data_IF_802537314942
#
_entry.id   IF_802537314942
#
_cell.length_a   1.000
_cell.length_b   1.000
_cell.length_c   1.000
_cell.angle_alpha   90.00
_cell.angle_beta   90.00
_cell.angle_gamma   90.00
#
_symmetry.space_group_name_H-M   'P 1'
#
loop_
_entity.id
_entity.type
_entity.pdbx_description
1 polymer ?
#
# COMPACT_ATOMS: atom_id res chain seq x y z
N UNK A 1 -12.92 10.20 -25.59
CA UNK A 1 -12.26 9.30 -25.61
C UNK A 1 -11.67 9.32 -23.45
N UNK A 2 -12.06 8.63 -23.10
CA UNK A 2 -12.09 8.42 -21.40
C UNK A 2 -10.20 8.46 -21.15
N UNK A 3 -10.18 9.58 -20.20
CA UNK A 3 -9.26 10.35 -19.25
C UNK A 3 -7.95 9.06 -18.63
N UNK A 4 -8.83 8.29 -18.67
CA UNK A 4 -8.23 6.73 -17.92
C UNK A 4 -6.72 5.69 -19.06
N UNK A 5 -7.47 5.99 -20.66
CA UNK A 5 -6.44 6.13 -21.39
C UNK A 5 -5.72 7.08 -21.90
N UNK A 6 -6.06 8.58 -21.70
CA UNK A 6 -4.97 9.86 -21.61
C UNK A 6 -3.28 9.18 -21.36
N UNK A 7 -4.06 9.14 -19.53
CA UNK A 7 -3.23 8.95 -18.53
C UNK A 7 -1.90 7.92 -18.47
N UNK A 8 -2.18 6.67 -19.40
CA UNK A 8 -1.02 5.64 -19.78
C UNK A 8 -0.88 6.38 -20.96
N UNK A 9 -0.75 6.59 -22.27
CA UNK A 9 -0.04 7.39 -23.69
C UNK A 9 0.93 8.45 -22.83
N UNK A 10 0.44 9.33 -22.07
CA UNK A 10 1.52 10.22 -21.83
C UNK A 10 2.69 10.25 -20.20
N UNK A 11 2.27 9.14 -20.17
CA UNK A 11 2.87 8.38 -18.88
C UNK A 11 4.75 7.86 -19.41
N UNK A 12 5.24 8.56 -18.18
CA UNK A 12 6.80 8.84 -18.53
C UNK A 12 7.29 7.36 -18.31
N UNK A 13 8.52 7.11 -18.66
CA UNK A 13 9.05 5.62 -18.04
C UNK A 13 9.28 5.34 -16.97
N UNK A 14 8.95 4.31 -16.17
CA UNK A 14 9.26 3.87 -14.89
C UNK A 14 10.09 3.94 -14.28
N UNK A 15 10.06 4.45 -12.94
CA UNK A 15 11.45 5.07 -12.18
C UNK A 15 12.24 3.88 -11.85
N UNK A 16 13.57 3.78 -11.37
CA UNK A 16 13.86 3.01 -11.01
C UNK A 16 13.72 2.50 -9.63
N UNK A 17 12.79 3.04 -8.80
CA UNK A 17 12.19 2.38 -7.83
C UNK A 17 11.44 1.65 -7.86
N UNK A 18 10.58 2.13 -8.93
CA UNK A 18 9.77 1.02 -9.39
C UNK A 18 9.84 -0.28 -10.05
N UNK A 19 11.03 -0.02 -10.76
CA UNK A 19 11.43 -1.36 -12.25
C UNK A 19 12.51 -1.72 -10.89
N UNK A 20 12.81 -1.75 -9.97
CA UNK A 20 13.66 -2.51 -8.61
C UNK A 20 12.74 -3.25 -7.82
N UNK A 21 11.68 -2.22 -7.50
CA UNK A 21 10.49 -2.88 -6.63
C UNK A 21 9.81 -4.54 -7.60
N UNK A 22 9.43 -4.13 -8.65
CA UNK A 22 8.97 -4.78 -9.61
C UNK A 22 9.73 -6.00 -9.37
N UNK A 23 10.43 -6.15 -9.77
CA UNK A 23 11.82 -6.76 -10.36
C UNK A 23 12.46 -7.67 -9.21
N UNK A 24 12.40 -6.98 -7.98
CA UNK A 24 12.01 -7.77 -6.70
C UNK A 24 10.68 -8.90 -6.39
N UNK A 25 10.04 -8.08 -6.72
CA UNK A 25 8.49 -9.53 -6.43
C UNK A 25 8.55 -10.41 -7.54
N UNK A 26 8.76 -10.09 -9.09
CA UNK A 26 9.20 -11.44 -9.42
C UNK A 26 10.09 -12.24 -9.30
N UNK A 27 11.13 -12.21 -8.48
CA UNK A 27 12.34 -12.52 -8.26
C UNK A 27 11.77 -13.25 -6.60
N UNK A 28 11.04 -12.87 -5.88
CA UNK A 28 10.30 -13.68 -4.47
C UNK A 28 9.51 -14.77 -5.54
N UNK A 29 8.57 -14.84 -6.43
CA UNK A 29 7.66 -15.29 -6.88
C UNK A 29 8.35 -16.85 -7.51
N UNK A 30 9.82 -16.41 -8.43
CA UNK A 30 10.47 -17.62 -8.69
C UNK A 30 11.49 -18.06 -7.76
N UNK A 31 11.64 -18.14 -6.96
CA UNK A 31 12.51 -17.91 -5.65
C UNK A 31 10.63 -19.41 -4.86
N UNK A 32 9.80 -18.79 -4.98
CA UNK A 32 8.95 -19.61 -4.25
C UNK A 32 8.75 -20.93 -4.74
N UNK A 33 8.46 -20.40 -6.23
CA UNK A 33 8.60 -21.56 -7.13
C UNK A 33 9.70 -22.71 -7.25
N UNK A 34 10.68 -22.31 -7.36
CA UNK A 34 12.08 -23.28 -6.55
C UNK A 34 11.83 -23.68 -5.67
N UNK A 35 11.80 -23.30 -4.48
CA UNK A 35 11.42 -23.70 -3.26
C UNK A 35 10.60 -24.66 -3.38
N UNK A 36 9.27 -24.91 -3.76
CA UNK A 36 7.84 -25.94 -3.92
C UNK A 36 8.82 -26.99 -4.72
N UNK A 37 9.15 -26.62 -5.95
CA UNK A 37 9.62 -27.65 -6.70
C UNK A 37 10.60 -28.37 -6.49
N UNK A 38 12.09 -27.38 -5.72
CA UNK A 38 13.15 -28.67 -4.73
C UNK A 38 12.67 -29.23 -3.62
N UNK A 39 11.29 -28.52 -2.82
CA UNK A 39 10.75 -29.62 -1.72
C UNK A 39 10.23 -30.66 -2.22
N UNK A 40 9.39 -30.63 -3.64
CA UNK A 40 8.71 -31.95 -3.93
C UNK A 40 9.87 -32.59 -4.94
N UNK A 41 10.91 -32.29 -5.31
CA UNK A 41 12.49 -33.16 -5.61
C UNK A 41 13.17 -33.79 -4.47
N UNK A 42 12.90 -33.45 -3.08
CA UNK A 42 13.50 -33.34 -1.83
C UNK A 42 15.09 -33.12 -1.79
N UNK A 43 15.19 -31.90 -2.54
CA UNK A 43 16.22 -31.55 -2.77
C UNK A 43 16.91 -30.75 -1.55
N UNK A 44 17.76 -30.46 -0.89
CA UNK A 44 18.69 -30.54 0.74
C UNK A 44 18.54 -29.05 1.18
N UNK A 45 18.08 -28.86 2.52
CA UNK A 45 17.88 -26.97 2.58
C UNK A 45 19.13 -26.49 2.31
N UNK A 46 20.67 -27.01 2.41
CA UNK A 46 21.84 -26.17 1.99
C UNK A 46 21.64 -25.50 0.26
N UNK A 47 21.19 -27.15 -0.67
CA UNK A 47 21.07 -26.27 -2.18
C UNK A 47 19.96 -25.29 -2.44
N UNK A 48 18.87 -25.37 -1.67
CA UNK A 48 17.74 -24.79 -1.76
C UNK A 48 18.25 -22.89 -0.79
N UNK A 49 19.00 -23.14 -0.24
CA UNK A 49 19.37 -21.71 0.49
C UNK A 49 20.90 -20.93 -0.27
N UNK A 50 21.12 -21.90 -0.85
CA UNK A 50 22.17 -21.33 -1.73
C UNK A 50 21.17 -21.18 -3.49
N UNK A 51 20.45 -21.76 -3.56
CA UNK A 51 19.62 -21.36 -5.23
C UNK A 51 18.55 -20.12 -4.99
N UNK A 52 18.03 -20.16 -3.85
CA UNK A 52 17.21 -18.95 -3.73
C UNK A 52 17.67 -17.89 -3.62
N UNK A 53 18.61 -17.34 -2.62
CA UNK A 53 18.82 -15.49 -3.45
C UNK A 53 19.62 -15.10 -4.97
N UNK A 54 20.29 -16.48 -5.53
CA UNK A 54 20.55 -16.37 -7.29
C UNK A 54 19.47 -16.05 -7.88
N UNK A 55 18.27 -16.88 -7.52
CA UNK A 55 17.22 -16.96 -7.97
C UNK A 55 16.50 -15.54 -8.32
N UNK A 56 16.83 -15.00 -7.13
CA UNK A 56 15.93 -14.07 -6.90
C UNK A 56 16.39 -12.63 -7.73
N UNK A 57 18.32 -13.18 -7.57
CA UNK A 57 18.91 -11.60 -8.25
C UNK A 57 18.84 -11.79 -9.31
N UNK A 58 19.12 -13.18 -10.21
CA UNK A 58 18.47 -13.59 -11.81
C UNK A 58 17.62 -12.35 -12.21
N UNK A 59 16.48 -12.76 -11.24
CA UNK A 59 15.28 -12.52 -11.82
C UNK A 59 14.41 -11.12 -11.81
N UNK A 60 15.69 -10.94 -10.55
CA UNK A 60 14.86 -9.36 -10.18
C UNK A 60 16.08 -8.49 -11.67
N UNK A 61 17.38 -8.61 -12.02
CA UNK A 61 18.05 -8.23 -13.39
C UNK A 61 16.69 -8.42 -14.17
N UNK A 62 15.98 -9.62 -14.96
CA UNK A 62 15.47 -9.33 -15.91
C UNK A 62 14.41 -8.58 -15.73
N UNK A 63 13.41 -8.96 -14.51
CA UNK A 63 12.14 -8.18 -14.26
C UNK A 63 12.52 -6.40 -14.16
N UNK A 64 13.77 -6.08 -13.73
CA UNK A 64 14.20 -4.76 -14.23
C UNK A 64 14.02 -4.35 -15.63
N UNK A 65 15.02 -5.07 -16.53
CA UNK A 65 14.78 -4.96 -18.01
C UNK A 65 13.61 -4.92 -18.53
N UNK A 66 12.57 -6.23 -17.54
CA UNK A 66 11.28 -5.71 -18.67
C UNK A 66 10.39 -5.28 -17.91
N UNK A 67 10.54 -4.27 -16.78
CA UNK A 67 9.73 -3.28 -16.33
C UNK A 67 10.12 -1.52 -17.41
N UNK A 68 10.94 -1.90 -17.86
CA UNK A 68 11.87 -0.86 -18.37
C UNK A 68 11.34 -0.61 -20.30
N UNK A 69 10.53 -1.40 -20.48
CA UNK A 69 10.24 -2.30 -21.71
C UNK A 69 8.31 -1.60 -21.95
N UNK A 70 7.77 -1.96 -20.18
CA UNK A 70 6.16 -1.71 -20.59
C UNK A 70 6.01 -0.10 -19.56
N UNK A 71 5.97 1.01 -20.64
CA UNK A 71 5.86 1.97 -20.26
C UNK A 71 4.22 2.15 -20.11
N UNK A 72 3.49 3.27 -18.88
CA UNK A 72 2.07 2.57 -18.18
C UNK A 72 1.84 1.42 -17.55
N UNK A 73 2.88 0.83 -16.79
CA UNK A 73 2.46 -0.22 -16.48
C UNK A 73 1.90 -0.07 -14.95
N UNK A 74 2.57 0.60 -14.14
CA UNK A 74 2.31 1.25 -12.79
C UNK A 74 1.10 1.58 -12.96
N UNK A 75 0.56 2.53 -13.80
CA UNK A 75 -0.64 3.11 -13.95
C UNK A 75 -1.76 2.15 -14.19
N UNK A 76 -2.04 1.42 -15.28
CA UNK A 76 -2.58 0.09 -15.50
C UNK A 76 -2.89 -0.77 -14.49
N UNK A 77 -1.97 -1.27 -13.27
CA UNK A 77 -1.84 -1.84 -12.08
C UNK A 77 -2.65 -0.72 -11.51
N UNK A 78 -2.26 0.10 -11.24
CA UNK A 78 -2.40 1.02 -9.82
C UNK A 78 -4.21 1.21 -10.01
N UNK A 79 -4.48 2.01 -11.11
CA UNK A 79 -6.12 2.18 -11.81
C UNK A 79 -7.39 0.96 -11.62
N UNK A 80 -6.84 -0.74 -11.93
CA UNK A 80 -7.70 -0.94 -11.28
C UNK A 80 -7.55 -2.39 -10.27
N UNK A 81 -9.05 -2.19 -9.48
CA UNK A 81 -8.82 -3.49 -8.00
C UNK A 81 -8.63 -4.79 -8.45
N UNK A 82 -8.95 -5.21 -9.83
CA UNK A 82 -8.64 -6.54 -9.85
C UNK A 82 -6.83 -6.87 -10.66
N UNK A 83 -6.27 -5.85 -11.14
CA UNK A 83 -5.06 -5.96 -11.29
C UNK A 83 -4.29 -5.73 -10.28
N UNK A 84 -4.77 -5.11 -9.16
CA UNK A 84 -3.90 -5.19 -8.00
C UNK A 84 -4.17 -6.28 -6.94
N UNK A 85 -5.44 -6.72 -7.07
CA UNK A 85 -5.22 -7.54 -6.40
C UNK A 85 -4.65 -9.38 -7.02
N UNK A 86 -5.02 -9.09 -8.65
CA UNK A 86 -3.72 -10.15 -8.95
C UNK A 86 -2.26 -10.48 -8.67
N UNK A 87 -1.69 -9.04 -8.27
CA UNK A 87 -0.63 -8.97 -7.45
C UNK A 87 -0.55 -10.19 -6.34
N UNK A 88 -1.41 -10.46 -5.35
CA UNK A 88 -1.95 -11.57 -4.91
C UNK A 88 -2.18 -12.95 -4.94
N UNK A 89 -2.38 -13.43 -6.25
CA UNK A 89 -2.49 -14.78 -6.78
C UNK A 89 -1.26 -15.74 -6.49
N UNK A 90 -0.20 -15.01 -6.39
CA UNK A 90 1.32 -15.89 -6.16
C UNK A 90 1.24 -15.90 -4.66
N UNK A 91 1.49 -15.57 -4.13
CA UNK A 91 0.80 -15.71 -2.39
C UNK A 91 -0.52 -16.93 -1.86
N UNK A 92 -1.14 -16.59 -2.20
CA UNK A 92 -2.34 -16.81 -2.13
C UNK A 92 -2.03 -18.90 -2.80
N UNK A 93 -1.21 -18.62 -4.00
CA UNK A 93 -1.20 -20.08 -4.81
C UNK A 93 0.12 -20.40 -3.75
N UNK A 94 0.70 -19.99 -2.79
CA UNK A 94 1.61 -20.72 -1.81
C UNK A 94 0.89 -21.30 -0.57
N UNK A 95 -0.03 -20.30 -0.73
CA UNK A 95 -0.81 -20.68 1.05
C UNK A 95 -1.99 -21.94 0.41
N UNK A 96 -2.25 -22.11 -0.75
CA UNK A 96 -2.93 -22.95 -1.04
C UNK A 96 -2.12 -24.31 -1.14
N UNK A 97 -0.85 -24.27 -2.07
CA UNK A 97 0.54 -25.42 -1.71
C UNK A 97 0.47 -26.02 -0.11
N UNK A 98 0.73 -24.89 0.44
CA UNK A 98 1.10 -25.31 2.28
C UNK A 98 -0.06 -26.10 2.51
N UNK A 99 -1.23 -25.97 2.05
CA UNK A 99 -2.67 -26.67 2.80
C UNK A 99 -2.67 -28.22 1.38
N UNK A 100 -2.26 -28.08 0.61
CA UNK A 100 -2.53 -29.58 -0.29
C UNK A 100 -1.66 -30.10 0.83
N UNK A 101 -1.25 -30.78 1.69
CA UNK A 101 -0.94 -31.94 2.14
C UNK A 101 -2.29 -32.57 2.92
N UNK A 102 -2.88 -31.56 3.57
CA UNK A 102 -3.95 -32.04 4.59
C UNK A 102 -5.51 -33.07 3.07
N UNK A 103 -5.02 -32.74 1.80
CA UNK A 103 -5.99 -33.15 0.85
C UNK A 103 -5.14 -34.27 0.25
N UNK A 104 -3.69 -34.59 0.65
CA UNK A 104 -2.72 -35.59 -0.53
C UNK A 104 -2.26 -36.48 0.10
N UNK A 105 -1.63 -37.91 0.11
CA UNK A 105 -0.84 -38.65 0.49
C UNK A 105 0.60 -38.06 0.75
N UNK A 106 0.89 -36.45 0.46
CA UNK A 106 2.11 -35.96 0.85
C UNK A 106 2.37 -36.17 2.38
N UNK A 107 3.71 -36.54 2.82
CA UNK A 107 4.01 -36.39 4.01
C UNK A 107 4.40 -35.32 4.75
N UNK A 108 3.50 -34.51 5.61
CA UNK A 108 3.81 -33.66 6.34
C UNK A 108 4.35 -33.54 7.06
N UNK A 109 5.33 -32.39 6.64
CA UNK A 109 7.14 -32.06 7.02
C UNK A 109 6.66 -30.57 7.19
N UNK A 110 7.01 -30.31 8.98
CA UNK A 110 7.03 -29.31 9.23
C UNK A 110 8.19 -28.12 8.77
N UNK A 111 9.22 -28.88 7.84
CA UNK A 111 10.05 -27.85 6.82
C UNK A 111 9.08 -27.43 5.79
N UNK A 112 8.57 -28.23 4.84
CA UNK A 112 7.68 -27.71 3.50
C UNK A 112 6.50 -26.80 4.25
N UNK A 113 5.72 -26.57 5.42
CA UNK A 113 4.95 -25.54 5.65
C UNK A 113 5.71 -24.29 6.58
N UNK A 114 6.93 -24.64 6.82
CA UNK A 114 7.36 -23.29 7.27
C UNK A 114 8.06 -22.76 5.91
N UNK A 115 8.66 -23.04 4.73
CA UNK A 115 9.28 -22.54 3.64
C UNK A 115 7.97 -22.47 2.87
N UNK A 116 6.68 -22.91 2.92
CA UNK A 116 5.84 -22.38 1.99
C UNK A 116 4.96 -20.87 2.79
N UNK A 117 4.87 -20.80 4.12
CA UNK A 117 4.28 -20.01 4.50
C UNK A 117 5.31 -18.74 4.65
N UNK A 118 6.35 -18.91 4.98
CA UNK A 118 7.50 -17.71 4.70
C UNK A 118 7.55 -16.98 3.34
N UNK A 119 7.23 -17.61 2.06
CA UNK A 119 7.21 -17.38 1.18
C UNK A 119 5.92 -16.69 0.19
N UNK A 120 5.00 -17.65 0.92
CA UNK A 120 4.08 -16.76 0.95
C UNK A 120 3.91 -15.46 1.32
N UNK A 121 3.95 -15.24 2.97
CA UNK A 121 4.05 -13.66 3.92
C UNK A 121 5.02 -12.97 3.03
N UNK A 122 6.32 -13.27 2.29
CA UNK A 122 7.12 -12.48 1.52
C UNK A 122 6.94 -11.59 0.23
N UNK A 123 5.92 -12.65 -0.64
CA UNK A 123 5.31 -12.22 -1.92
C UNK A 123 4.12 -11.69 -1.19
N UNK A 124 3.52 -11.84 -0.20
CA UNK A 124 1.91 -10.57 -0.16
C UNK A 124 2.50 -9.45 0.25
N UNK A 125 3.43 -9.54 1.17
CA UNK A 125 4.30 -8.03 1.71
C UNK A 125 4.71 -7.41 0.59
N UNK A 126 5.33 -8.05 -0.38
CA UNK A 126 6.03 -6.94 -1.41
C UNK A 126 4.73 -7.07 -2.58
N UNK A 127 3.86 -7.58 -2.60
CA UNK A 127 2.49 -7.24 -3.42
C UNK A 127 2.05 -6.31 -2.52
N UNK A 128 1.20 -6.20 -1.56
CA UNK A 128 1.24 -4.66 -1.05
C UNK A 128 2.01 -3.80 -0.96
N UNK A 129 3.44 -3.80 -1.27
CA UNK A 129 4.21 -2.61 -1.46
C UNK A 129 4.04 -2.46 -2.77
N UNK A 130 4.21 -3.52 -3.99
CA UNK A 130 3.97 -2.88 -5.35
C UNK A 130 1.97 -2.38 -5.49
N UNK A 131 1.51 -2.74 -4.90
CA UNK A 131 0.14 -2.28 -5.05
C UNK A 131 0.28 -0.91 -4.44
N UNK A 132 0.61 -0.52 -3.45
CA UNK A 132 0.86 1.00 -3.23
C UNK A 132 1.42 1.92 -3.88
N UNK A 133 2.91 1.46 -4.74
CA UNK A 133 3.69 1.92 -5.22
C UNK A 133 2.83 2.07 -6.38
N UNK A 134 2.04 1.36 -7.70
CA UNK A 134 1.58 1.48 -8.90
C UNK A 134 0.08 2.52 -8.25
N UNK A 135 -0.32 2.35 -7.37
CA UNK A 135 -1.96 3.43 -6.80
C UNK A 135 -0.99 4.89 -6.95
N UNK A 136 -0.24 5.10 -6.31
CA UNK A 136 0.55 6.79 -5.96
C UNK A 136 0.65 7.09 -7.32
N UNK A 137 1.28 5.85 -8.15
CA UNK A 137 1.62 6.93 -9.47
C UNK A 137 0.57 6.79 -10.60
N UNK A 138 -0.54 5.91 -10.17
CA UNK A 138 -1.72 6.15 -10.76
C UNK A 138 -2.14 7.66 -10.24
N UNK A 139 -2.22 7.94 -8.86
CA UNK A 139 -3.01 9.31 -8.54
C UNK A 139 -2.07 10.48 -9.19
N UNK A 140 -0.68 10.35 -9.17
CA UNK A 140 0.44 11.24 -10.14
C UNK A 140 -0.23 11.54 -11.35
N UNK A 141 -0.18 10.20 -12.23
CA UNK A 141 -0.99 10.97 -13.34
C UNK A 141 -1.81 11.19 -13.62
N UNK A 142 -3.06 11.33 -12.80
CA UNK A 142 -4.35 11.39 -13.02
C UNK A 142 -4.41 13.24 -12.29
N UNK A 143 -3.80 13.48 -11.71
CA UNK A 143 -3.71 14.93 -11.03
C UNK A 143 -2.07 15.67 -11.52
N UNK A 144 -1.74 15.99 -12.52
CA UNK A 144 -0.98 16.75 -13.26
C UNK A 144 -1.18 17.99 -13.10
N UNK A 145 -2.86 18.31 -13.21
CA UNK A 145 -3.34 19.50 -13.20
C UNK A 145 -3.30 20.61 -12.20
N UNK A 146 -2.95 21.40 -11.68
CA UNK A 146 -2.99 22.51 -11.01
C UNK A 146 -4.46 22.18 -10.25
N UNK A 147 -4.23 21.90 -8.59
CA UNK A 147 -5.64 21.95 -7.99
C UNK A 147 -6.31 23.09 -7.96
N UNK A 148 -7.82 23.22 -7.97
CA UNK A 148 -8.99 24.29 -8.32
C UNK A 148 -8.74 24.54 -6.85
N UNK A 149 -9.03 23.63 -5.70
CA UNK A 149 -9.06 24.25 -4.28
C UNK A 149 -7.78 22.88 -3.45
N UNK A 150 -6.95 24.04 -2.39
CA UNK A 150 -6.08 23.01 -1.37
C UNK A 150 -6.79 23.61 -0.34
N UNK A 151 -6.60 22.51 0.52
CA UNK A 151 -7.20 22.64 2.12
C UNK A 151 -6.10 21.54 2.93
N UNK A 152 -6.01 21.73 4.36
CA UNK A 152 -5.91 20.74 5.28
C UNK A 152 -6.89 19.69 5.88
N UNK A 153 -6.07 18.71 5.63
CA UNK A 153 -7.47 17.70 6.13
C UNK A 153 -7.28 17.11 7.53
N UNK A 154 -8.08 17.46 8.45
CA UNK A 154 -8.42 16.90 10.01
C UNK A 154 -9.07 15.70 9.55
N UNK A 155 -9.04 14.71 9.90
CA UNK A 155 -9.91 13.22 9.98
C UNK A 155 -10.65 13.17 10.82
N UNK A 156 -12.39 13.37 10.57
CA UNK A 156 -13.44 13.71 11.82
C UNK A 156 -13.90 12.27 12.17
N UNK A 157 -13.71 11.88 13.43
CA UNK A 157 -14.00 10.42 14.11
C UNK A 157 -13.03 9.94 15.02
N UNK A 158 -13.16 10.15 16.05
CA UNK A 158 -11.75 8.84 17.06
C UNK A 158 -12.28 7.42 16.53
N UNK A 159 -12.58 6.30 16.09
CA UNK A 159 -12.35 5.81 15.43
C UNK A 159 -11.55 5.54 14.59
N UNK A 160 -11.08 6.33 13.81
CA UNK A 160 -10.81 6.31 12.44
C UNK A 160 -9.20 5.77 12.40
N UNK A 161 -8.24 5.87 13.48
CA UNK A 161 -6.59 7.07 13.49
C UNK A 161 -5.67 5.49 14.23
N UNK A 162 -5.94 5.08 15.06
CA UNK A 162 -4.76 4.16 15.45
C UNK A 162 -5.28 2.75 15.91
N UNK A 163 -6.90 2.60 16.17
CA UNK A 163 -7.45 1.33 17.65
C UNK A 163 -6.96 -0.09 16.16
N UNK A 164 -7.30 0.08 14.95
CA UNK A 164 -7.35 -1.05 14.25
C UNK A 164 -5.36 -1.41 14.29
N UNK A 165 -4.97 -0.81 13.80
CA UNK A 165 -3.62 -1.23 13.57
C UNK A 165 -2.68 -1.39 14.75
N UNK A 166 -3.27 -0.84 16.47
CA UNK A 166 -2.74 -1.53 17.68
C UNK A 166 -3.14 -2.42 17.23
N UNK A 167 -4.55 -3.01 17.77
CA UNK A 167 -5.63 -4.21 17.85
C UNK A 167 -4.32 -5.23 16.98
N UNK A 168 -4.11 -4.86 15.76
CA UNK A 168 -3.53 -6.45 14.82
C UNK A 168 -2.04 -6.32 15.57
N UNK A 169 -1.41 -5.30 15.88
CA UNK A 169 0.07 -5.24 16.62
C UNK A 169 -0.64 -6.46 17.53
N UNK A 170 -1.10 -5.94 18.85
CA UNK A 170 -1.47 -6.75 20.42
C UNK A 170 -1.82 -8.31 19.66
N UNK A 171 -2.44 -8.69 18.64
CA UNK A 171 -2.69 -9.58 17.95
C UNK A 171 -1.64 -10.94 17.22
N UNK A 172 -0.45 -9.84 16.72
CA UNK A 172 0.58 -10.36 16.35
C UNK A 172 1.92 -10.82 17.17
N UNK A 173 1.58 -9.84 18.34
CA UNK A 173 2.91 -10.24 19.50
C UNK A 173 1.97 -11.66 20.59
N UNK A 174 0.69 -11.48 20.60
CA UNK A 174 -0.14 -12.49 21.35
C UNK A 174 0.01 -13.79 19.98
N UNK A 175 0.02 -13.99 19.26
CA UNK A 175 0.36 -15.20 18.28
C UNK A 175 1.56 -15.50 18.49
N UNK A 176 2.43 -14.37 18.17
CA UNK A 176 3.88 -14.63 18.40
C UNK A 176 4.03 -15.65 19.90
N UNK A 177 3.58 -14.89 21.36
CA UNK A 177 3.75 -15.70 22.74
C UNK A 177 3.11 -16.85 22.37
N UNK A 178 1.94 -16.91 21.79
CA UNK A 178 1.57 -18.57 22.23
C UNK A 178 2.27 -19.66 21.15
N UNK A 179 2.79 -18.87 20.13
CA UNK A 179 3.69 -20.04 19.09
C UNK A 179 4.90 -20.62 19.87
N UNK A 180 5.42 -19.18 20.78
CA UNK A 180 6.42 -19.86 21.97
C UNK A 180 5.87 -21.01 22.73
N UNK A 181 5.03 -20.66 23.62
CA UNK A 181 4.56 -21.63 24.47
C UNK A 181 3.79 -23.38 23.88
N UNK A 182 4.03 -22.79 22.37
CA UNK A 182 3.46 -24.17 21.61
C UNK A 182 4.77 -24.78 21.08
N UNK A 183 5.80 -24.53 21.83
CA UNK A 183 7.40 -25.22 21.53
C UNK A 183 7.69 -24.68 20.10
N UNK A 184 7.03 -23.93 19.43
CA UNK A 184 7.61 -23.34 17.87
C UNK A 184 8.66 -22.42 17.89
N UNK A 185 9.56 -22.39 17.24
CA UNK A 185 10.94 -21.29 17.61
C UNK A 185 10.50 -20.20 16.15
N UNK A 186 9.58 -20.63 15.44
CA UNK A 186 8.94 -19.67 14.60
C UNK A 186 8.31 -18.73 15.44
N UNK A 187 7.23 -18.96 16.69
CA UNK A 187 6.89 -17.77 17.34
C UNK A 187 7.82 -16.69 17.59
N UNK A 188 9.10 -17.34 18.08
CA UNK A 188 10.11 -15.91 18.45
C UNK A 188 10.42 -15.22 17.38
N UNK A 189 10.21 -15.30 16.06
CA UNK A 189 9.93 -14.51 14.91
C UNK A 189 8.85 -13.80 14.76
N UNK A 190 7.62 -13.98 14.95
CA UNK A 190 6.44 -13.67 15.45
C UNK A 190 6.67 -12.55 16.89
N UNK A 191 7.33 -13.00 17.55
CA UNK A 191 7.39 -12.23 18.70
C UNK A 191 8.64 -11.36 18.71
N UNK A 192 9.95 -11.17 18.32
CA UNK A 192 10.52 -10.35 17.90
C UNK A 192 10.09 -9.75 16.50
N UNK A 193 9.28 -9.66 15.59
CA UNK A 193 8.66 -8.82 14.48
C UNK A 193 7.55 -8.23 15.29
N UNK A 194 6.86 -8.53 16.05
CA UNK A 194 5.83 -7.83 16.93
C UNK A 194 6.64 -7.21 17.48
N UNK A 195 7.70 -6.69 18.51
CA UNK A 195 8.60 -5.98 19.41
C UNK A 195 9.06 -5.25 18.49
N UNK A 196 9.19 -5.37 17.34
CA UNK A 196 10.23 -4.46 16.75
C UNK A 196 9.29 -3.81 16.22
N UNK A 197 8.14 -4.01 15.72
CA UNK A 197 7.17 -3.28 15.11
C UNK A 197 6.94 -2.01 16.09
N UNK A 198 6.50 -2.71 17.53
CA UNK A 198 5.93 -1.53 19.04
C UNK A 198 7.04 -0.68 18.74
N UNK A 199 8.35 -1.19 19.41
CA UNK A 199 9.51 -0.46 19.75
C UNK A 199 9.42 0.89 18.33
N UNK A 200 9.37 0.43 16.97
CA UNK A 200 9.09 1.72 16.02
C UNK A 200 8.30 2.27 15.95
N UNK A 201 7.06 1.79 16.74
CA UNK A 201 5.82 2.73 16.66
C UNK A 201 5.99 3.44 17.89
N UNK A 202 7.02 3.08 19.05
CA UNK A 202 7.31 3.93 20.01
C UNK A 202 8.25 5.00 19.82
N UNK A 203 9.63 4.83 19.34
CA UNK A 203 10.28 5.72 18.69
C UNK A 203 10.12 6.27 17.70
N UNK A 204 9.12 7.28 17.88
CA UNK A 204 8.94 8.38 17.24
C UNK A 204 10.00 9.64 17.38
N UNK A 205 10.70 9.75 16.91
CA UNK A 205 11.72 10.74 17.34
C UNK A 205 11.66 11.96 16.73
N UNK A 206 11.33 13.00 17.87
CA UNK A 206 11.08 14.34 18.00
C UNK A 206 12.75 15.20 17.32
N UNK A 207 12.38 15.05 16.07
CA UNK A 207 13.03 15.83 15.19
C UNK A 207 12.80 17.85 14.68
N UNK A 208 13.26 18.15 15.54
CA UNK A 208 12.22 19.38 15.62
C UNK A 208 13.51 20.20 14.77
N UNK A 209 13.25 20.02 13.40
CA UNK A 209 13.88 21.30 12.15
C UNK A 209 13.02 21.62 10.87
N UNK A 210 12.91 23.01 11.32
CA UNK A 210 12.18 24.05 10.54
C UNK A 210 13.39 24.07 9.18
N UNK A 211 13.43 23.21 8.43
CA UNK A 211 14.45 23.09 7.68
C UNK A 211 13.92 22.50 5.83
N UNK A 212 13.49 23.05 5.22
CA UNK A 212 13.13 22.84 3.77
C UNK A 212 13.76 21.22 3.07
N UNK A 213 13.66 20.25 3.20
CA UNK A 213 14.19 19.03 2.70
C UNK A 213 13.57 19.05 1.09
N UNK A 214 14.72 19.19 0.33
CA UNK A 214 14.05 18.99 -1.16
C UNK A 214 14.48 17.56 -1.54
N UNK A 215 14.38 16.67 -0.93
CA UNK A 215 14.82 15.07 -0.67
C UNK A 215 13.98 14.48 0.27
N UNK A 216 13.10 14.42 0.19
CA UNK A 216 11.01 14.51 1.00
C UNK A 216 11.43 13.28 1.41
N UNK A 217 11.13 13.11 2.33
CA UNK A 217 10.45 11.91 3.78
C UNK A 217 10.06 10.49 3.28
N UNK A 218 10.93 9.95 2.42
CA UNK A 218 11.42 8.62 1.80
C UNK A 218 10.86 7.44 2.46
N UNK A 219 11.33 7.83 4.07
CA UNK A 219 11.33 6.66 4.92
C UNK A 219 11.28 6.72 6.23
N UNK A 220 11.02 8.27 6.49
CA UNK A 220 10.36 8.66 7.96
C UNK A 220 9.09 8.07 8.38
N UNK A 221 8.97 7.19 9.08
CA UNK A 221 7.87 6.63 9.66
C UNK A 221 7.32 7.03 11.09
N UNK A 222 7.22 8.49 11.19
CA UNK A 222 6.96 9.56 11.95
C UNK A 222 5.07 9.00 11.71
N UNK A 223 5.01 8.99 13.49
CA UNK A 223 3.49 7.80 13.84
C UNK A 223 2.99 9.16 14.76
N UNK A 224 3.16 10.34 14.25
CA UNK A 224 2.10 11.54 14.78
C UNK A 224 2.57 12.99 14.17
N UNK A 225 1.50 13.14 12.79
CA UNK A 225 1.98 14.62 12.60
C UNK A 225 1.46 15.44 13.76
N UNK A 226 2.21 16.41 14.05
CA UNK A 226 1.73 17.68 14.56
C UNK A 226 -0.10 17.79 14.68
N UNK A 227 -0.81 18.41 15.29
CA UNK A 227 -2.21 18.73 15.05
C UNK A 227 -2.71 19.58 13.63
N UNK A 228 -1.66 20.13 13.13
CA UNK A 228 -1.84 20.21 11.70
C UNK A 228 -0.70 19.85 10.43
N UNK A 229 -0.45 19.00 10.47
CA UNK A 229 0.38 17.98 9.72
C UNK A 229 -0.48 16.96 9.06
N UNK A 230 -1.46 16.66 9.08
CA UNK A 230 -2.48 15.92 9.13
C UNK A 230 -3.26 14.89 7.54
N UNK A 231 -2.48 15.65 6.91
CA UNK A 231 -2.49 16.00 5.43
C UNK A 231 -3.21 17.11 4.69
N UNK A 232 -3.43 16.79 3.24
CA UNK A 232 -3.86 17.65 2.02
C UNK A 232 -5.05 17.23 1.56
N UNK A 233 -6.02 17.87 1.19
CA UNK A 233 -7.35 17.62 0.18
C UNK A 233 -6.71 18.48 -0.94
N UNK A 234 -7.08 18.32 -2.05
CA UNK A 234 -6.95 18.87 -3.31
C UNK A 234 -7.92 18.26 -4.30
N UNK A 235 -8.69 19.70 -4.79
CA UNK A 235 -9.48 19.37 -5.74
C UNK A 235 -8.66 19.41 -7.25
N UNK A 236 -9.08 18.48 -7.92
CA UNK A 236 -9.06 18.80 -9.53
C UNK A 236 -10.05 18.67 -10.18
N UNK A 237 -9.24 18.73 -11.48
CA UNK A 237 -10.48 18.40 -12.13
C UNK A 237 -11.36 17.09 -12.58
N UNK A 238 -10.69 16.47 -12.11
CA UNK A 238 -11.32 14.75 -12.47
C UNK A 238 -12.03 14.21 -11.05
N UNK A 239 -11.33 14.88 -10.00
CA UNK A 239 -11.87 14.45 -8.32
C UNK A 239 -10.65 14.84 -7.50
N UNK A 240 -11.24 14.32 -6.45
CA UNK A 240 -10.73 14.93 -5.05
C UNK A 240 -9.28 13.92 -4.66
N UNK A 241 -8.00 14.39 -4.74
CA UNK A 241 -6.82 14.23 -4.49
C UNK A 241 -6.22 14.03 -2.65
N UNK A 242 -6.40 12.96 -2.05
CA UNK A 242 -6.14 12.90 -0.58
C UNK A 242 -4.84 12.30 -0.18
N UNK A 243 -3.85 13.48 0.10
CA UNK A 243 -2.39 13.18 0.50
C UNK A 243 -2.59 12.84 1.99
N UNK A 244 -2.63 12.00 2.40
CA UNK A 244 -2.34 11.56 3.95
C UNK A 244 -0.57 11.18 4.25
N UNK A 245 0.55 12.27 3.40
CA UNK A 245 1.45 11.71 3.71
C UNK A 245 2.34 10.83 2.99
N UNK A 246 2.54 9.12 3.18
CA UNK A 246 2.35 8.47 2.67
C UNK A 246 1.64 7.99 1.74
N UNK A 247 0.48 8.25 2.03
CA UNK A 247 -0.66 7.55 1.02
C UNK A 247 -1.70 8.54 0.53
N UNK A 248 -1.09 8.49 -0.72
CA UNK A 248 -1.98 9.63 -1.75
C UNK A 248 -3.27 8.17 -2.03
N UNK A 249 -3.95 9.27 -2.13
CA UNK A 249 -5.46 9.00 -3.04
C UNK A 249 -6.80 9.32 -3.48
N UNK A 250 -6.84 9.07 -4.95
CA UNK A 250 -7.68 9.99 -5.27
C UNK A 250 -9.17 9.51 -5.69
N UNK A 251 -10.53 10.37 -5.57
CA UNK A 251 -11.52 9.95 -5.44
C UNK A 251 -12.40 10.42 -6.41
N UNK A 252 -12.21 10.43 -7.39
CA UNK A 252 -13.33 10.78 -8.85
C UNK A 252 -14.57 11.83 -8.59
N UNK A 253 -14.66 12.45 -9.19
CA UNK A 253 -16.30 12.83 -9.01
C UNK A 253 -17.44 12.21 -9.03
N UNK A 254 -17.39 11.16 -9.77
CA UNK A 254 -18.54 10.38 -10.08
C UNK A 254 -19.28 9.15 -9.00
N UNK A 255 -17.86 9.02 -7.88
CA UNK A 255 -18.09 8.35 -6.66
C UNK A 255 -18.70 9.37 -5.49
N UNK A 256 -18.53 10.86 -5.70
CA UNK A 256 -18.80 11.61 -4.72
C UNK A 256 -20.79 12.45 -5.19
N UNK A 257 -21.64 11.91 -4.09
CA UNK A 257 -23.49 11.64 -4.55
C UNK A 257 -23.62 12.90 -3.81
N UNK A 258 -22.87 14.16 -3.19
CA UNK A 258 -22.85 14.86 -2.71
C UNK A 258 -21.87 15.77 -1.67
N UNK A 259 -21.79 16.96 -1.37
CA UNK A 259 -21.19 17.94 -0.46
C UNK A 259 -21.97 18.46 0.39
N UNK A 260 -21.30 18.52 1.86
CA UNK A 260 -22.46 19.03 2.50
C UNK A 260 -21.43 19.52 3.40
N UNK A 261 -21.34 20.85 4.18
CA UNK A 261 -20.83 21.29 5.24
C UNK A 261 -21.74 21.84 6.25
N UNK A 262 -21.69 20.71 7.55
CA UNK A 262 -21.90 21.39 8.76
C UNK A 262 -21.67 22.09 9.58
N UNK A 263 -21.83 22.40 10.85
CA UNK A 263 -21.55 22.93 11.85
C UNK A 263 -19.25 22.92 12.44
N UNK A 264 -19.82 21.76 11.86
CA UNK A 264 -18.18 20.68 12.69
C UNK A 264 -17.98 19.96 11.63
N UNK A 265 -18.22 19.40 10.78
CA UNK A 265 -17.52 18.75 9.64
C UNK A 265 -17.75 19.34 8.53
N UNK A 266 -16.56 19.05 7.18
CA UNK A 266 -17.46 19.57 5.72
C UNK A 266 -16.79 17.41 5.27
N UNK A 267 -18.25 17.00 4.79
CA UNK A 267 -18.66 15.73 4.95
C UNK A 267 -18.98 16.01 2.79
N UNK A 268 -18.13 14.88 2.23
CA UNK A 268 -17.72 14.49 1.03
C UNK A 268 -18.73 13.22 1.10
N UNK A 269 -20.10 12.82 0.89
CA UNK A 269 -21.12 11.86 0.49
C UNK A 269 -20.77 11.00 -0.57
N UNK A 270 -20.83 9.67 -0.05
CA UNK A 270 -20.21 8.48 -0.98
C UNK A 270 -20.79 6.92 -0.78
N UNK A 271 -21.28 6.38 -1.34
CA UNK A 271 -22.46 5.18 -1.29
C UNK A 271 -21.43 4.33 -0.26
N UNK A 272 -20.13 4.20 -0.13
CA UNK A 272 -20.12 3.20 0.88
C UNK A 272 -19.14 3.37 1.70
N UNK A 273 -18.32 4.92 1.66
CA UNK A 273 -17.47 5.28 2.71
C UNK A 273 -17.44 7.00 2.36
N UNK A 274 -18.47 7.80 3.11
CA UNK A 274 -18.17 9.23 3.36
C UNK A 274 -16.99 9.28 3.84
N UNK A 275 -16.04 10.72 3.08
CA UNK A 275 -15.09 11.10 3.10
C UNK A 275 -15.77 12.64 4.08
N UNK A 276 -14.79 12.48 5.59
CA UNK A 276 -14.93 13.92 6.51
C UNK A 276 -13.90 14.62 6.95
N UNK A 277 -13.66 15.96 6.69
CA UNK A 277 -12.83 17.13 7.59
C UNK A 277 -13.37 17.51 8.36
N UNK A 278 -12.71 17.65 9.66
CA UNK A 278 -13.15 18.48 10.57
C UNK A 278 -12.90 19.94 10.21
N UNK A 279 -13.94 20.76 10.23
CA UNK A 279 -14.44 22.40 10.39
C UNK A 279 -13.01 22.81 11.02
N UNK A 280 -12.29 22.58 11.79
CA UNK A 280 -11.09 23.15 12.68
C UNK A 280 -9.55 23.21 11.44
N UNK A 281 -10.13 22.37 10.72
CA UNK A 281 -8.86 22.27 9.53
C UNK A 281 -9.03 22.89 8.49
N UNK A 282 -10.02 23.65 8.33
CA UNK A 282 -10.41 24.67 7.42
C UNK A 282 -10.35 25.98 7.99
N UNK A 283 -9.80 27.37 7.68
CA UNK A 283 -9.86 28.68 8.14
C UNK A 283 -11.56 28.52 7.94
N UNK A 284 -12.18 29.21 8.80
CA UNK A 284 -13.56 29.69 8.74
C UNK A 284 -14.01 30.40 7.12
N UNK A 285 -13.21 31.77 6.83
CA UNK A 285 -13.55 32.21 6.18
C UNK A 285 -12.98 31.78 4.67
N UNK A 286 -12.51 30.50 4.67
CA UNK A 286 -11.97 29.89 3.29
C UNK A 286 -13.22 28.33 3.15
N UNK A 287 -13.87 28.53 4.50
CA UNK A 287 -14.61 26.92 4.70
C UNK A 287 -15.71 27.12 3.49
N UNK A 288 -16.37 28.27 3.31
CA UNK A 288 -17.47 28.65 2.13
C UNK A 288 -16.89 28.26 1.11
N UNK A 289 -15.30 29.19 0.78
CA UNK A 289 -15.07 29.25 -0.18
C UNK A 289 -14.49 28.01 -0.84
N UNK A 290 -14.03 26.75 -0.22
CA UNK A 290 -13.63 25.32 -0.62
C UNK A 290 -14.98 24.89 -0.65
N UNK A 291 -16.44 24.92 -0.07
CA UNK A 291 -17.35 24.31 -0.47
C UNK A 291 -17.59 24.62 -2.43
N UNK A 292 -17.90 26.00 -2.51
CA UNK A 292 -18.24 26.57 -3.28
C UNK A 292 -17.48 26.01 -4.67
N UNK A 293 -16.21 26.16 -4.40
CA UNK A 293 -14.45 25.65 -5.49
C UNK A 293 -15.35 24.31 -5.66
N UNK A 294 -15.59 23.42 -4.60
CA UNK A 294 -15.65 22.32 -4.65
C UNK A 294 -17.15 21.47 -5.23
N UNK A 295 -18.75 22.28 -5.23
CA UNK A 295 -19.38 22.13 -6.34
C UNK A 295 -19.25 22.56 -7.28
N UNK A 296 -18.45 23.78 -7.34
CA UNK A 296 -18.06 24.28 -9.03
C UNK A 296 -17.22 23.16 -9.74
N UNK A 297 -16.49 22.63 -9.19
CA UNK A 297 -15.49 21.47 -10.31
C UNK A 297 -15.88 20.39 -10.22
N UNK A 298 -17.10 20.02 -8.96
CA UNK A 298 -18.34 18.45 -9.29
C UNK A 298 -19.43 18.33 -10.21
N UNK A 299 -20.10 20.29 -10.62
CA UNK A 299 -20.82 20.17 -11.59
C UNK A 299 -20.26 20.52 -13.03
N UNK A 300 -18.68 21.39 -13.10
CA UNK A 300 -17.94 21.09 -14.30
C UNK A 300 -17.83 19.40 -14.79
N UNK A 301 -17.51 18.45 -13.80
CA UNK A 301 -17.03 17.54 -14.01
C UNK A 301 -18.32 16.68 -14.81
N UNK A 302 -19.73 16.83 -13.71
CA UNK A 302 -21.00 16.41 -14.50
C UNK A 302 -21.43 16.88 -15.74
N UNK A 303 -21.03 17.89 -16.15
CA UNK A 303 -21.27 18.70 -17.35
C UNK A 303 -20.46 17.66 -18.81
N UNK A 304 -19.15 16.83 -18.66
CA UNK A 304 -18.71 16.20 -19.52
C UNK A 304 -18.90 14.69 -19.67
#
# INVERSE_FOLDING_TARGET
MSLHRRAIVDAEPPDIGFQAAFGFYLGLIAAGLVAVVGLLADVTTASLLATLPTTVTGVMIVGHVLAKRFHGLPELIGRRLRWRLACYLPAVGLVAVALAPGATPLAYTARYLAITVAMALLVGVTAFGLERLCRARFVEAITTDEPVVTWSYRPAGLLSRNGLWMVLTVFVVMAGVMSVVGGTLFGLLWLAYGVIVVAWTWSGTDDDSRGKSYYGKRYSLEMAPEPDEWGELRAHEYGVRLDLGRSRRFVPWERIEGIELTDDELVLKRRFRNLRCDRDAIDDPEAEAVLEALETARDAASRR
#
